data_IF_772387858609
#
_entry.id   IF_772387858609
#
_cell.length_a   1.000
_cell.length_b   1.000
_cell.length_c   1.000
_cell.angle_alpha   90.00
_cell.angle_beta   90.00
_cell.angle_gamma   90.00
#
_symmetry.space_group_name_H-M   'P 1'
#
loop_
_entity.id
_entity.type
_entity.pdbx_description
1 polymer ?
#
# COMPACT_ATOMS: atom_id res chain seq x y z
N UNK A 1 2.78 -26.25 -4.34
CA UNK A 1 2.76 -26.08 -4.74
C UNK A 1 2.93 -25.27 -5.04
N UNK A 2 2.48 -24.96 -4.93
CA UNK A 2 3.11 -24.04 -5.30
C UNK A 2 2.88 -23.46 -5.04
N UNK A 3 2.48 -23.12 -4.75
CA UNK A 3 2.54 -22.12 -4.62
C UNK A 3 2.77 -20.84 -4.70
N UNK A 4 2.57 -20.61 -5.07
CA UNK A 4 2.36 -19.34 -5.50
C UNK A 4 1.69 -18.60 -3.96
N UNK A 5 2.19 -17.88 -3.36
CA UNK A 5 1.03 -17.52 -2.36
C UNK A 5 0.53 -16.36 -2.30
N UNK A 6 0.42 -15.98 -3.44
CA UNK A 6 -0.76 -14.78 -3.87
C UNK A 6 -2.00 -15.86 -4.22
N UNK A 7 -2.05 -17.11 -4.54
CA UNK A 7 -2.94 -18.03 -4.29
C UNK A 7 -3.23 -18.84 -3.45
N UNK A 8 -2.68 -18.63 -2.51
CA UNK A 8 -3.46 -19.16 -0.83
C UNK A 8 -4.47 -19.21 -0.97
N UNK A 9 -5.17 -20.25 0.39
CA UNK A 9 -6.44 -19.74 0.17
C UNK A 9 -7.09 -18.55 0.67
N UNK A 10 -7.78 -17.77 0.69
CA UNK A 10 -8.26 -16.86 1.26
C UNK A 10 -9.10 -17.31 2.40
N UNK A 11 -8.97 -16.42 3.82
CA UNK A 11 -9.50 -16.91 4.62
C UNK A 11 -11.85 -16.78 4.46
N UNK A 12 -12.16 -17.27 4.85
CA UNK A 12 -13.62 -17.46 5.07
C UNK A 12 -14.11 -16.43 5.16
N UNK A 13 -13.40 -15.25 6.25
CA UNK A 13 -14.12 -14.09 6.80
C UNK A 13 -13.48 -13.06 5.65
N UNK A 14 -14.70 -12.32 4.93
CA UNK A 14 -14.51 -10.82 4.34
C UNK A 14 -13.31 -9.89 5.07
N UNK A 15 -13.53 -9.71 6.21
CA UNK A 15 -12.86 -8.67 7.18
C UNK A 15 -11.30 -9.54 7.30
N UNK A 16 -10.98 -10.44 7.36
CA UNK A 16 -9.70 -11.27 7.47
C UNK A 16 -9.02 -10.86 5.74
N UNK A 17 -9.60 -11.32 4.90
CA UNK A 17 -9.08 -11.29 3.55
C UNK A 17 -9.05 -10.21 3.47
N UNK A 18 -9.43 -8.63 4.16
CA UNK A 18 -9.13 -7.90 3.35
C UNK A 18 -7.78 -7.33 4.66
N UNK A 19 -8.04 -7.76 5.76
CA UNK A 19 -6.94 -7.53 6.30
C UNK A 19 -5.34 -7.86 5.58
N UNK A 20 -5.60 -9.09 5.38
CA UNK A 20 -4.20 -10.12 4.56
C UNK A 20 -3.75 -8.97 3.29
N UNK A 21 -4.80 -8.89 3.13
CA UNK A 21 -4.04 -7.34 1.75
C UNK A 21 -3.29 -6.20 1.92
N UNK A 22 -4.14 -5.73 3.14
CA UNK A 22 -3.51 -4.44 3.79
C UNK A 22 -2.02 -4.82 4.99
N UNK A 23 -2.31 -5.78 5.30
CA UNK A 23 -1.52 -6.47 6.09
C UNK A 23 -0.87 -5.44 7.60
N UNK A 24 -0.25 -4.66 7.51
CA UNK A 24 0.47 -4.03 8.48
C UNK A 24 0.13 -2.36 8.13
N UNK A 25 0.90 -1.54 8.86
CA UNK A 25 0.20 -0.14 9.18
C UNK A 25 1.49 0.65 8.39
N UNK A 26 2.40 -0.30 7.29
CA UNK A 26 2.81 0.40 6.67
C UNK A 26 2.48 0.53 5.48
N UNK A 27 1.40 -0.64 5.04
CA UNK A 27 0.42 -0.64 3.70
C UNK A 27 -0.39 -0.05 3.45
N UNK A 28 -0.62 0.28 4.80
CA UNK A 28 -1.84 1.20 5.09
C UNK A 28 -1.63 2.58 4.75
N UNK A 29 -0.23 2.92 5.26
CA UNK A 29 -0.20 4.79 4.67
C UNK A 29 0.76 4.66 3.10
N UNK A 30 1.21 3.37 2.72
CA UNK A 30 1.73 3.40 1.52
C UNK A 30 -0.05 4.33 0.45
N UNK A 31 -0.83 3.49 0.60
CA UNK A 31 -1.89 3.52 0.06
C UNK A 31 -2.38 4.67 0.28
N UNK A 32 -2.59 5.31 1.15
CA UNK A 32 -2.99 6.45 1.61
C UNK A 32 -2.35 7.73 1.14
N UNK A 33 -0.72 7.31 0.80
CA UNK A 33 -0.23 8.44 0.35
C UNK A 33 0.12 8.56 -1.30
N UNK A 34 -0.24 7.44 -2.13
CA UNK A 34 -0.38 7.21 -3.13
C UNK A 34 -1.92 7.17 -3.67
N UNK A 35 -3.10 7.31 -3.21
CA UNK A 35 -3.77 7.95 -3.39
C UNK A 35 -4.25 8.98 -4.51
N UNK A 36 -3.85 10.20 -4.08
CA UNK A 36 -3.62 11.34 -4.69
C UNK A 36 -2.96 11.42 -6.10
N UNK A 37 -2.39 10.59 -6.52
CA UNK A 37 -1.26 10.24 -7.46
C UNK A 37 -0.24 9.63 -7.17
N UNK A 38 0.92 8.97 -8.38
CA UNK A 38 1.64 8.65 -8.35
C UNK A 38 3.23 9.50 -7.83
N UNK A 39 3.76 8.66 -7.30
CA UNK A 39 5.03 8.92 -6.36
C UNK A 39 6.53 8.01 -6.68
N UNK A 40 7.12 9.08 -6.73
CA UNK A 40 8.78 8.05 -6.80
C UNK A 40 9.17 7.72 -5.50
N UNK A 41 10.16 6.54 -5.42
CA UNK A 41 10.35 5.92 -4.01
C UNK A 41 10.46 7.33 -3.00
N UNK A 42 11.53 8.13 -3.14
CA UNK A 42 12.15 9.03 -2.61
C UNK A 42 11.29 10.14 -1.57
N UNK A 43 10.17 9.64 -2.61
CA UNK A 43 8.97 10.81 -2.04
C UNK A 43 7.98 9.84 -1.46
N UNK A 44 8.00 8.93 -1.55
CA UNK A 44 6.90 8.16 -0.47
C UNK A 44 7.98 7.91 1.10
N UNK A 45 8.81 7.73 0.75
CA UNK A 45 9.91 7.41 1.70
C UNK A 45 9.82 8.97 2.78
N UNK A 46 9.67 9.73 1.77
CA UNK A 46 9.59 10.79 2.88
C UNK A 46 8.11 11.50 3.42
N UNK A 47 7.30 10.82 2.38
CA UNK A 47 6.09 10.91 3.34
C UNK A 47 5.41 10.24 4.24
N UNK A 48 5.92 8.82 3.96
CA UNK A 48 5.13 7.80 4.85
C UNK A 48 5.95 7.81 6.39
N UNK A 49 7.36 8.67 5.68
CA UNK A 49 7.84 8.63 7.25
C UNK A 49 8.41 7.67 8.29
N UNK A 50 9.28 7.50 9.00
CA UNK A 50 10.50 6.65 10.08
C UNK A 50 10.08 5.38 8.81
N UNK A 51 9.86 5.06 8.30
CA UNK A 51 10.08 3.72 7.70
C UNK A 51 11.49 3.92 6.92
N UNK A 52 12.14 2.02 7.40
CA UNK A 52 13.15 2.44 6.52
C UNK A 52 13.39 1.74 4.72
N UNK A 53 14.05 2.21 4.15
CA UNK A 53 14.18 1.78 2.77
C UNK A 53 14.40 0.44 2.48
N UNK A 54 14.67 -0.55 3.57
CA UNK A 54 14.62 -2.25 3.39
C UNK A 54 12.72 -2.30 3.21
N UNK A 55 12.53 -2.06 4.36
CA UNK A 55 10.85 -1.96 4.97
C UNK A 55 10.33 -1.65 3.30
N UNK A 56 10.45 -0.20 3.36
CA UNK A 56 9.52 0.27 2.29
C UNK A 56 9.89 -0.31 0.82
N UNK A 57 10.89 -0.79 0.41
CA UNK A 57 11.19 -1.94 -0.76
C UNK A 57 10.22 -3.06 -0.49
N UNK A 58 10.05 -3.88 0.38
CA UNK A 58 9.75 -4.71 0.55
C UNK A 58 8.37 -4.77 0.63
N UNK A 59 7.60 -3.87 1.20
CA UNK A 59 6.26 -3.76 1.29
C UNK A 59 5.60 -2.69 -0.27
N UNK A 60 6.20 -2.43 -1.11
CA UNK A 60 5.81 -1.73 -2.41
C UNK A 60 6.14 -3.54 -3.58
N UNK A 61 6.94 -3.97 -3.05
CA UNK A 61 7.10 -5.21 -3.93
C UNK A 61 6.26 -6.40 -3.49
N UNK A 62 5.87 -6.30 -2.14
CA UNK A 62 4.44 -6.70 -1.54
C UNK A 62 3.54 -6.22 -2.53
N UNK A 63 2.76 -5.10 -2.26
CA UNK A 63 1.59 -4.44 -3.07
C UNK A 63 1.46 -4.57 -4.45
N UNK A 64 3.09 -4.64 -4.74
CA UNK A 64 2.45 -4.92 -6.71
C UNK A 64 2.29 -6.72 -6.24
N UNK A 65 2.52 -7.61 -6.36
CA UNK A 65 2.57 -8.72 -6.35
C UNK A 65 1.04 -9.26 -5.88
N UNK A 66 0.72 -8.28 -5.26
CA UNK A 66 -0.96 -8.42 -4.80
C UNK A 66 -1.73 -7.67 -5.84
N UNK A 67 -0.93 -6.85 -6.64
CA UNK A 67 -1.94 -6.09 -7.99
C UNK A 67 -2.29 -4.85 -7.39
N UNK A 68 -2.25 -4.18 -6.17
CA UNK A 68 -2.22 -2.89 -5.33
C UNK A 68 -1.88 -1.87 -6.16
N UNK A 69 -0.68 -1.88 -6.40
CA UNK A 69 0.06 -1.05 -7.14
C UNK A 69 1.13 -1.53 -8.81
N UNK A 70 1.53 -0.84 -9.34
CA UNK A 70 1.82 -0.72 -10.76
C UNK A 70 3.46 0.18 -10.41
N UNK A 71 4.78 -0.55 -10.79
CA UNK A 71 6.02 0.01 -10.51
C UNK A 71 6.68 0.49 -12.18
N UNK A 72 6.46 1.76 -12.24
CA UNK A 72 7.16 2.16 -13.86
C UNK A 72 8.43 2.14 -13.24
N UNK A 73 9.65 1.85 -14.22
CA UNK A 73 10.79 2.44 -14.71
C UNK A 73 11.05 3.03 -15.88
N UNK A 74 12.04 4.40 -15.37
CA UNK A 74 12.45 4.78 -16.57
C UNK A 74 13.87 4.75 -16.80
N UNK A 75 14.22 4.79 -18.05
CA UNK A 75 15.50 4.73 -18.16
C UNK A 75 16.41 5.87 -18.99
N UNK A 76 16.28 6.74 -17.66
CA UNK A 76 16.74 8.10 -17.26
C UNK A 76 18.55 7.73 -16.49
N UNK A 77 19.02 9.07 -16.23
CA UNK A 77 20.16 9.08 -15.69
C UNK A 77 20.22 10.08 -14.60
N UNK A 78 19.80 9.97 -13.28
CA UNK A 78 19.59 8.55 -12.70
C UNK A 78 18.69 7.89 -13.34
N UNK A 79 18.27 6.52 -12.88
CA UNK A 79 17.16 5.72 -13.55
C UNK A 79 16.02 6.31 -12.41
N UNK A 80 14.53 6.92 -13.29
CA UNK A 80 13.45 7.19 -12.09
C UNK A 80 12.53 6.02 -12.20
N UNK A 81 11.94 5.78 -10.74
CA UNK A 81 11.00 4.85 -10.49
C UNK A 81 10.03 5.38 -9.93
N UNK A 82 8.57 5.33 -10.80
CA UNK A 82 7.56 5.53 -10.03
C UNK A 82 6.93 4.67 -9.75
N UNK A 83 5.95 4.65 -8.59
CA UNK A 83 4.37 3.64 -7.81
C UNK A 83 3.52 4.41 -7.97
N UNK A 84 2.31 4.32 -8.73
CA UNK A 84 1.09 4.40 -8.59
C UNK A 84 0.03 3.02 -8.50
N UNK A 85 -1.35 3.76 -7.67
CA UNK A 85 -2.35 2.61 -7.45
C UNK A 85 -3.03 1.92 -8.91
N UNK A 86 -2.94 0.84 -8.64
CA UNK A 86 -3.91 0.43 -9.55
C UNK A 86 -5.37 0.44 -9.02
N UNK A 87 -6.26 0.47 -10.28
CA UNK A 87 -7.87 -0.01 -9.69
C UNK A 87 -8.20 -0.76 -8.60
N UNK A 88 -7.79 -1.42 -8.39
CA UNK A 88 -8.17 -2.38 -7.31
C UNK A 88 -7.19 -1.38 -6.05
N UNK A 89 -6.20 -1.19 -6.22
CA UNK A 89 -5.69 -0.07 -5.10
C UNK A 89 -6.19 0.97 -4.93
N UNK A 90 -7.42 1.34 -5.30
CA UNK A 90 -8.22 2.66 -5.39
C UNK A 90 -9.13 2.29 -4.64
N UNK A 91 -9.91 1.34 -5.15
CA UNK A 91 -10.47 0.83 -4.81
C UNK A 91 -10.73 0.18 -3.21
N UNK A 92 -9.58 0.23 -2.51
CA UNK A 92 -9.40 0.66 -1.10
C UNK A 92 -9.54 1.81 -0.19
N UNK A 93 -9.64 2.67 -1.30
CA UNK A 93 -10.37 4.27 -0.56
C UNK A 93 -11.37 4.24 0.33
N UNK A 94 -12.59 3.94 0.02
CA UNK A 94 -13.99 3.94 1.08
C UNK A 94 -13.35 3.02 2.35
N UNK A 95 -11.88 2.00 2.39
CA UNK A 95 -11.96 1.65 3.82
C UNK A 95 -10.79 2.76 4.15
N UNK A 96 -10.02 3.17 3.73
CA UNK A 96 -9.31 3.98 4.15
C UNK A 96 -9.48 5.26 4.77
N UNK A 97 -11.00 5.82 3.85
CA UNK A 97 -11.47 7.35 4.79
C UNK A 97 -12.53 6.97 5.89
N UNK A 98 -12.78 5.35 5.77
CA UNK A 98 -13.48 5.30 7.50
C UNK A 98 -12.34 5.01 8.38
N UNK A 99 -11.43 4.48 7.80
CA UNK A 99 -10.11 4.51 8.87
C UNK A 99 -9.63 6.30 9.83
N UNK A 100 -9.65 6.72 8.66
CA UNK A 100 -9.50 8.03 8.91
C UNK A 100 -10.59 8.78 9.96
N UNK A 101 -11.87 8.95 9.55
CA UNK A 101 -13.15 9.32 10.14
C UNK A 101 -12.59 8.84 11.65
N UNK A 102 -12.93 7.51 11.50
CA UNK A 102 -12.81 6.96 12.74
C UNK A 102 -11.48 7.31 13.79
N UNK A 103 -10.52 7.22 13.13
CA UNK A 103 -9.47 8.06 14.50
C UNK A 103 -9.74 9.23 14.26
N UNK A 104 -9.89 9.91 13.58
CA UNK A 104 -10.28 11.60 14.35
C UNK A 104 -11.07 11.64 15.24
N UNK A 105 -12.18 11.19 15.29
CA UNK A 105 -13.45 10.77 16.11
C UNK A 105 -12.78 10.39 17.58
N UNK A 106 -11.41 9.63 17.71
CA UNK A 106 -11.53 8.96 18.70
C UNK A 106 -9.72 9.82 19.12
N UNK A 107 -9.29 10.25 18.29
CA UNK A 107 -8.41 11.41 19.11
C UNK A 107 -9.33 12.59 19.62
N UNK A 108 -10.04 12.81 18.93
CA UNK A 108 -10.94 13.84 19.35
C UNK A 108 -11.08 13.55 21.13
N UNK A 109 -11.97 12.38 21.40
CA UNK A 109 -12.26 11.97 22.52
C UNK A 109 -11.55 11.50 23.35
N UNK A 110 -10.06 11.58 23.30
CA UNK A 110 -8.76 11.05 23.85
C UNK A 110 -7.79 11.87 23.59
#
# INVERSE_FOLDING_TARGET
>A
MTSQPAKKELPACPVETTLTLRGDKWKVLILRDLLPGKKRFSELKRSVGGVSQKVLTAQLRDMEQNGLLTRTVYPEVPPRVEYALTPLGHSLKPILDAMQLWGETYQKAH
#
